data_IF_471239292437
#
_entry.id   IF_471239292437
#
_cell.length_a   1.000
_cell.length_b   1.000
_cell.length_c   1.000
_cell.angle_alpha   90.00
_cell.angle_beta   90.00
_cell.angle_gamma   90.00
#
_symmetry.space_group_name_H-M   'P 1'
#
loop_
_entity.id
_entity.type
_entity.pdbx_description
1 polymer ?
#
# COMPACT_ATOMS: atom_id res chain seq x y z
N UNK A 1 -7.57 0.93 -1.34
CA UNK A 1 -7.90 1.75 -2.72
C UNK A 1 -9.79 1.21 -2.92
N UNK A 2 -10.11 1.21 -1.96
CA UNK A 2 -11.96 0.95 -1.88
C UNK A 2 -11.70 2.80 -1.35
N UNK A 3 -11.43 3.16 -0.74
CA UNK A 3 -11.42 4.82 -0.44
C UNK A 3 -11.47 5.96 -1.28
N UNK A 4 -11.30 5.26 -2.78
CA UNK A 4 -11.33 6.27 -3.83
C UNK A 4 -12.73 6.74 -4.18
N UNK A 5 -13.26 5.18 -4.07
CA UNK A 5 -15.02 5.08 -4.86
C UNK A 5 -16.01 5.86 -4.04
N UNK A 6 -15.53 5.43 -2.94
CA UNK A 6 -16.16 6.24 -1.00
C UNK A 6 -16.15 7.80 -1.25
N UNK A 7 -14.78 8.20 -1.08
CA UNK A 7 -14.34 9.50 -1.36
C UNK A 7 -15.09 10.49 -2.34
N UNK A 8 -14.89 9.57 -3.53
CA UNK A 8 -15.32 10.37 -4.40
C UNK A 8 -17.41 10.54 -4.53
N UNK A 9 -17.69 9.39 -4.36
CA UNK A 9 -19.31 9.53 -4.24
C UNK A 9 -19.97 10.88 -3.23
N UNK A 10 -19.07 10.82 -1.64
CA UNK A 10 -19.00 11.95 -1.01
C UNK A 10 -18.77 13.31 -1.58
N UNK A 11 -17.70 12.74 -2.15
CA UNK A 11 -17.19 14.14 -2.95
C UNK A 11 -18.11 15.00 -3.45
N UNK A 12 -19.08 13.80 -4.77
CA UNK A 12 -19.85 14.19 -5.70
C UNK A 12 -21.29 14.69 -4.77
N UNK A 13 -21.57 13.98 -3.79
CA UNK A 13 -22.69 14.45 -3.20
C UNK A 13 -22.47 16.12 -2.41
N UNK A 14 -21.11 16.03 -1.64
CA UNK A 14 -21.46 17.83 -1.02
C UNK A 14 -20.26 18.49 -1.91
N UNK A 15 -20.75 17.95 -2.68
CA UNK A 15 -19.89 19.51 -4.14
C UNK A 15 -18.43 19.25 -3.53
N UNK A 16 -17.97 19.07 -3.23
CA UNK A 16 -16.42 19.07 -2.46
C UNK A 16 -15.38 18.96 -3.72
N UNK A 17 -14.08 19.46 -3.57
CA UNK A 17 -12.88 19.00 -4.17
C UNK A 17 -12.48 18.22 -3.59
N UNK A 18 -11.60 16.98 -4.53
CA UNK A 18 -10.83 15.84 -3.77
C UNK A 18 -9.66 15.63 -4.71
N UNK A 19 -8.64 15.25 -3.84
CA UNK A 19 -7.21 14.72 -4.25
C UNK A 19 -7.19 13.58 -4.04
N UNK A 20 -6.57 13.17 -5.32
CA UNK A 20 -6.33 11.44 -5.44
C UNK A 20 -4.86 11.22 -4.64
N UNK A 21 -4.51 10.63 -3.57
CA UNK A 21 -3.40 10.27 -2.76
C UNK A 21 -3.23 8.81 -3.14
N UNK A 22 -1.50 8.21 -3.24
CA UNK A 22 -1.23 6.94 -3.87
C UNK A 22 -0.03 6.17 -3.28
N UNK A 23 0.50 5.68 -3.15
CA UNK A 23 1.68 5.31 -2.40
C UNK A 23 2.49 4.28 -3.61
N UNK A 24 1.74 3.52 -5.12
CA UNK A 24 1.65 2.69 -5.91
C UNK A 24 0.97 3.47 -7.33
N UNK A 25 1.74 3.88 -7.85
CA UNK A 25 2.19 3.98 -9.49
C UNK A 25 0.05 3.56 -10.11
N UNK A 26 -1.20 4.29 -10.28
CA UNK A 26 -2.74 3.60 -10.22
C UNK A 26 -2.68 4.65 -11.61
N UNK A 27 -2.23 5.51 -12.13
CA UNK A 27 -2.98 6.19 -13.22
C UNK A 27 -1.88 5.72 -14.72
N UNK A 28 -2.86 5.08 -15.28
CA UNK A 28 -2.60 4.16 -16.65
C UNK A 28 -1.37 5.17 -17.60
N UNK A 29 -0.05 4.17 -17.76
CA UNK A 29 0.62 4.90 -18.72
C UNK A 29 1.57 3.53 -19.93
N UNK A 30 1.88 4.39 -20.84
CA UNK A 30 2.40 3.52 -21.41
C UNK A 30 3.87 2.74 -21.10
N UNK A 31 4.51 3.54 -20.41
CA UNK A 31 5.64 3.04 -19.87
C UNK A 31 5.99 1.86 -19.13
N UNK A 32 5.11 1.67 -18.41
CA UNK A 32 5.28 -0.07 -17.54
C UNK A 32 3.89 -0.45 -17.57
N UNK A 33 3.99 -1.55 -17.26
CA UNK A 33 2.80 -2.38 -16.85
C UNK A 33 1.78 -2.13 -15.53
N UNK A 34 1.07 -2.25 -15.51
CA UNK A 34 0.23 -2.23 -14.02
C UNK A 34 0.36 -3.33 -12.60
N UNK A 35 0.47 -2.51 -11.50
CA UNK A 35 1.05 -3.46 -10.30
C UNK A 35 0.73 -4.91 -10.08
N UNK A 36 -0.65 -5.18 -10.69
CA UNK A 36 -1.24 -6.44 -10.35
C UNK A 36 -0.91 -7.13 -12.23
N UNK A 37 -0.22 -6.93 -12.75
CA UNK A 37 0.34 -7.22 -14.07
C UNK A 37 1.57 -8.04 -14.30
N UNK A 38 2.06 -9.23 -14.88
CA UNK A 38 3.25 -9.38 -15.13
C UNK A 38 4.21 -8.49 -16.10
N UNK A 39 5.28 -8.14 -16.03
CA UNK A 39 6.01 -7.40 -17.25
C UNK A 39 5.14 -7.79 -19.00
N UNK A 40 4.53 -6.98 -19.06
CA UNK A 40 4.11 -6.76 -20.96
C UNK A 40 4.74 -6.21 -21.31
N UNK A 41 4.82 -6.67 -23.24
CA UNK A 41 5.24 -5.87 -23.75
C UNK A 41 4.82 -4.28 -23.72
N UNK A 42 5.50 -3.24 -24.32
CA UNK A 42 5.24 -1.66 -24.16
C UNK A 42 3.45 -1.35 -24.77
N UNK A 43 2.98 -2.18 -25.89
CA UNK A 43 1.96 -1.18 -26.56
C UNK A 43 0.68 -2.34 -25.47
N UNK A 44 1.06 -3.04 -24.62
CA UNK A 44 0.22 -3.77 -23.69
C UNK A 44 0.24 -3.22 -22.30
N UNK A 45 0.74 -1.79 -21.96
CA UNK A 45 0.95 -1.43 -20.65
C UNK A 45 -0.28 -0.43 -20.36
N UNK A 46 -0.40 0.22 -21.11
CA UNK A 46 -1.69 1.23 -21.14
C UNK A 46 -3.12 0.12 -20.85
N UNK A 47 -3.35 -0.62 -21.56
CA UNK A 47 -4.97 -1.57 -21.40
C UNK A 47 -4.56 -2.94 -20.26
N UNK A 48 -3.29 -3.03 -19.37
CA UNK A 48 -3.13 -3.65 -18.23
C UNK A 48 -3.74 -2.49 -17.28
N UNK A 49 -3.09 -1.48 -17.30
CA UNK A 49 -3.82 -0.44 -16.39
C UNK A 49 -5.51 0.08 -16.25
N UNK A 50 -5.97 -0.44 -17.72
CA UNK A 50 -7.30 -0.03 -17.81
C UNK A 50 -7.96 -1.69 -17.10
N UNK A 51 -7.98 -2.27 -17.28
CA UNK A 51 -8.33 -4.09 -17.21
C UNK A 51 -8.16 -4.00 -15.81
N UNK A 52 -7.33 -3.21 -15.16
CA UNK A 52 -6.80 -3.88 -13.48
C UNK A 52 -7.72 -2.72 -12.79
N UNK A 53 -8.03 -1.40 -13.35
CA UNK A 53 -8.93 -0.77 -12.96
C UNK A 53 -10.32 -1.00 -13.37
N UNK A 54 -11.11 -1.64 -14.34
CA UNK A 54 -11.95 -2.08 -14.33
C UNK A 54 -12.00 -3.22 -13.39
N UNK A 55 -11.11 -4.71 -13.39
CA UNK A 55 -11.20 -5.25 -12.32
C UNK A 55 -11.73 -4.77 -11.17
N UNK A 56 -11.03 -4.21 -10.39
CA UNK A 56 -10.95 -3.43 -9.27
C UNK A 56 -12.47 -2.81 -8.98
N UNK A 57 -12.91 -2.37 -9.90
CA UNK A 57 -13.56 -1.30 -9.92
C UNK A 57 -15.22 -2.33 -9.99
N UNK A 58 -15.33 -3.43 -10.35
CA UNK A 58 -16.31 -5.00 -10.46
C UNK A 58 -16.52 -5.22 -9.23
N UNK A 59 -15.38 -5.49 -8.27
CA UNK A 59 -14.99 -5.48 -6.93
C UNK A 59 -15.97 -4.76 -6.33
N UNK A 60 -15.71 -3.74 -6.19
CA UNK A 60 -16.40 -2.58 -5.21
C UNK A 60 -18.01 -2.32 -6.09
N UNK A 61 -18.35 -2.13 -6.65
CA UNK A 61 -19.15 -1.78 -7.87
C UNK A 61 -20.99 -1.79 -7.08
N UNK A 62 -20.77 -3.23 -5.99
CA UNK A 62 -22.21 -3.60 -5.86
C UNK A 62 -22.41 -2.30 -4.38
N UNK A 63 -21.24 -2.34 -3.82
CA UNK A 63 -21.11 -1.86 -2.41
C UNK A 63 -21.48 0.06 -2.57
N UNK A 64 -20.55 0.20 -3.74
CA UNK A 64 -21.06 1.80 -4.01
C UNK A 64 -22.47 2.06 -4.82
N UNK A 65 -23.29 1.03 -5.75
CA UNK A 65 -24.08 1.52 -5.92
C UNK A 65 -25.17 1.54 -5.02
N UNK A 66 -24.70 0.62 -4.12
CA UNK A 66 -25.78 0.73 -2.43
C UNK A 66 -25.76 1.70 -1.98
N UNK A 67 -24.27 2.17 -1.95
CA UNK A 67 -24.23 3.25 -1.03
C UNK A 67 -24.43 4.96 -1.37
N UNK A 68 -24.08 4.81 -3.15
CA UNK A 68 -25.22 5.62 -3.55
C UNK A 68 -26.51 5.74 -3.59
N UNK A 69 -26.98 5.21 -3.57
CA UNK A 69 -29.03 4.70 -3.91
C UNK A 69 -29.15 4.95 -2.21
N UNK A 70 -28.98 4.19 -0.93
CA UNK A 70 -29.20 4.23 -0.43
C UNK A 70 -28.70 5.13 0.86
N UNK A 71 -27.60 5.42 0.99
CA UNK A 71 -26.90 6.29 2.00
C UNK A 71 -27.42 7.70 1.39
N UNK A 72 -26.54 8.07 0.24
CA UNK A 72 -25.97 9.31 -0.25
C UNK A 72 -27.31 10.12 -0.84
N UNK A 73 -28.66 8.96 -1.91
CA UNK A 73 -29.27 9.46 -2.24
C UNK A 73 -28.86 10.27 -3.93
N UNK A 74 -27.94 9.54 -4.83
CA UNK A 74 -27.16 9.90 -5.84
C UNK A 74 -27.82 8.24 -6.82
N UNK A 75 -27.14 8.64 -8.03
CA UNK A 75 -27.06 8.22 -9.03
C UNK A 75 -26.10 7.07 -9.04
N UNK A 76 -25.88 5.64 -9.29
CA UNK A 76 -25.02 5.23 -9.16
C UNK A 76 -24.35 5.16 -10.42
N UNK A 77 -22.53 5.24 -10.26
CA UNK A 77 -21.50 5.32 -11.03
C UNK A 77 -21.98 4.19 -12.45
N UNK A 78 -20.93 4.38 -13.61
CA UNK A 78 -21.19 3.75 -15.01
C UNK A 78 -20.93 2.35 -14.52
N UNK A 79 -21.01 1.14 -15.36
CA UNK A 79 -20.55 0.40 -15.29
C UNK A 79 -19.00 0.38 -15.72
N UNK A 80 -18.40 1.17 -16.66
CA UNK A 80 -16.96 1.42 -16.85
C UNK A 80 -16.03 2.00 -15.18
N UNK A 81 -16.93 1.77 -14.10
CA UNK A 81 -16.73 2.90 -13.22
C UNK A 81 -16.75 5.00 -13.74
N UNK A 82 -16.35 5.12 -12.07
CA UNK A 82 -16.00 6.49 -12.39
C UNK A 82 -14.79 6.93 -12.80
N UNK A 83 -13.52 6.41 -13.15
CA UNK A 83 -12.36 7.08 -13.91
C UNK A 83 -12.50 7.87 -15.43
N UNK A 84 -13.54 7.67 -15.82
CA UNK A 84 -13.67 8.66 -16.95
C UNK A 84 -14.71 10.11 -16.88
N UNK A 85 -15.14 10.41 -15.36
CA UNK A 85 -15.86 11.26 -14.78
C UNK A 85 -15.18 12.35 -15.21
N UNK A 86 -16.25 13.46 -15.58
CA UNK A 86 -15.18 15.14 -16.08
C UNK A 86 -14.43 15.26 -14.31
N UNK A 87 -15.52 14.88 -13.57
CA UNK A 87 -14.86 15.50 -12.02
C UNK A 87 -13.50 14.79 -11.51
N UNK A 88 -13.57 13.15 -11.82
CA UNK A 88 -11.93 12.38 -11.41
C UNK A 88 -11.01 12.94 -13.04
N UNK A 89 -11.16 13.52 -14.14
CA UNK A 89 -10.04 13.70 -14.49
C UNK A 89 -9.43 15.27 -14.60
N UNK A 90 -9.74 16.34 -13.46
CA UNK A 90 -9.38 17.60 -13.66
C UNK A 90 -8.87 17.31 -12.01
N UNK A 91 -9.34 16.15 -10.89
CA UNK A 91 -8.70 16.19 -10.11
C UNK A 91 -6.98 16.20 -10.10
N UNK A 92 -6.21 17.02 -8.69
CA UNK A 92 -5.16 15.92 -8.52
C UNK A 92 -4.47 15.13 -8.21
N UNK A 93 -3.81 14.69 -8.23
CA UNK A 93 -3.37 12.74 -7.73
C UNK A 93 -1.76 13.26 -7.92
N UNK A 94 -1.51 12.96 -6.46
CA UNK A 94 -0.70 12.73 -5.54
C UNK A 94 0.39 11.57 -5.50
N UNK A 95 1.37 11.19 -5.58
CA UNK A 95 2.17 10.03 -5.85
C UNK A 95 3.41 10.02 -4.29
N UNK A 96 2.96 9.35 -3.32
CA UNK A 96 3.72 9.40 -2.44
C UNK A 96 5.22 8.45 -2.58
N UNK A 97 5.58 8.63 -3.43
CA UNK A 97 7.27 7.37 -3.96
C UNK A 97 8.36 8.65 -4.07
N UNK A 98 9.53 7.90 -4.56
CA UNK A 98 10.72 9.05 -5.38
C UNK A 98 10.34 8.79 -6.54
N UNK A 99 10.48 9.62 -7.58
CA UNK A 99 10.82 9.78 -8.82
C UNK A 99 12.23 8.86 -9.01
N UNK A 100 13.56 8.95 -8.45
CA UNK A 100 14.46 7.92 -8.23
C UNK A 100 14.00 6.78 -8.70
N UNK A 101 12.78 6.31 -7.99
CA UNK A 101 12.33 4.91 -7.97
C UNK A 101 11.55 4.40 -9.13
N UNK A 102 10.25 5.42 -9.18
CA UNK A 102 9.70 5.59 -10.71
C UNK A 102 9.52 6.73 -11.10
N UNK A 103 10.43 6.77 -12.26
CA UNK A 103 10.53 7.95 -13.07
C UNK A 103 9.32 8.56 -13.55
N UNK A 104 8.94 10.15 -13.58
CA UNK A 104 7.60 10.72 -14.53
C UNK A 104 7.46 10.22 -16.05
N UNK A 105 6.17 9.22 -15.64
CA UNK A 105 5.67 9.13 -17.29
C UNK A 105 5.47 10.11 -18.29
N UNK A 106 6.33 10.44 -19.15
CA UNK A 106 5.40 11.41 -20.37
C UNK A 106 4.33 11.29 -20.79
N UNK A 107 3.68 10.47 -20.32
CA UNK A 107 1.98 10.71 -21.01
C UNK A 107 1.25 10.96 -19.86
N UNK A 108 1.59 11.32 -18.23
CA UNK A 108 0.83 11.41 -17.05
C UNK A 108 0.48 13.34 -17.56
N UNK A 109 -0.67 13.64 -16.96
CA UNK A 109 -0.48 14.71 -17.35
C UNK A 109 -0.03 15.45 -16.30
N UNK A 110 -0.39 17.03 -16.12
CA UNK A 110 0.10 18.12 -15.67
C UNK A 110 -0.67 18.06 -14.17
N UNK A 111 -1.84 17.68 -13.39
CA UNK A 111 -2.44 17.36 -12.65
C UNK A 111 -1.95 16.23 -11.55
N UNK A 112 -0.64 15.47 -12.54
CA UNK A 112 -0.22 14.07 -11.35
C UNK A 112 1.62 14.42 -11.14
N UNK A 113 1.09 14.37 -9.46
CA UNK A 113 2.15 14.84 -9.29
C UNK A 113 2.98 13.62 -8.39
N UNK A 114 4.43 13.64 -8.34
CA UNK A 114 5.31 12.44 -7.72
C UNK A 114 6.15 13.59 -6.47
N UNK A 115 5.36 13.13 -5.11
CA UNK A 115 5.70 14.54 -4.06
C UNK A 115 6.98 13.99 -3.34
N UNK A 116 7.56 12.47 -3.29
CA UNK A 116 8.33 11.73 -2.79
C UNK A 116 7.68 10.65 -1.54
N UNK A 117 8.57 10.63 -0.83
CA UNK A 117 7.43 9.66 0.58
C UNK A 117 7.16 10.35 1.08
N UNK A 118 6.25 9.99 1.89
CA UNK A 118 5.40 10.43 2.86
C UNK A 118 5.54 9.87 4.47
N UNK A 119 6.33 10.76 5.28
CA UNK A 119 6.72 10.28 6.45
C UNK A 119 5.78 10.80 7.43
N UNK A 120 5.65 10.07 8.81
CA UNK A 120 5.26 10.67 9.65
C UNK A 120 6.16 10.68 10.99
N UNK A 121 6.09 12.08 11.52
CA UNK A 121 7.17 12.11 12.43
C UNK A 121 6.86 11.10 13.45
N UNK A 122 8.17 10.94 14.14
CA UNK A 122 7.65 10.46 15.68
C UNK A 122 7.21 11.30 16.36
N UNK A 123 6.37 10.41 17.44
CA UNK A 123 6.11 11.19 18.71
C UNK A 123 7.07 11.51 19.55
N UNK A 124 7.17 12.95 20.01
CA UNK A 124 8.40 13.29 20.58
C UNK A 124 8.54 12.25 22.17
N UNK A 125 7.54 12.05 22.57
CA UNK A 125 7.24 11.43 24.17
C UNK A 125 7.15 10.14 23.76
N UNK A 126 7.54 9.57 22.37
CA UNK A 126 7.57 7.89 22.55
C UNK A 126 9.10 7.09 23.08
N UNK A 127 8.59 6.50 24.12
CA UNK A 127 9.42 5.59 24.50
C UNK A 127 9.46 4.21 24.63
N UNK A 128 10.18 3.39 24.44
CA UNK A 128 10.31 2.03 24.02
C UNK A 128 9.84 1.56 25.18
N UNK A 129 9.07 0.39 25.38
CA UNK A 129 8.95 -0.36 26.68
C UNK A 129 10.17 -1.34 27.39
N UNK A 130 10.22 -1.12 28.61
CA UNK A 130 10.99 -1.40 29.37
C UNK A 130 11.86 -2.79 29.22
N UNK A 131 11.38 -3.65 29.02
CA UNK A 131 12.01 -5.14 28.32
C UNK A 131 12.80 -4.57 26.83
N UNK A 132 12.04 -4.06 26.08
CA UNK A 132 12.78 -3.55 24.91
C UNK A 132 13.82 -2.72 24.57
N UNK A 133 13.39 -1.59 25.90
CA UNK A 133 14.87 -0.89 26.39
C UNK A 133 16.05 -1.63 26.87
N UNK A 134 15.88 -2.47 27.76
CA UNK A 134 16.81 -2.97 28.62
C UNK A 134 17.63 -4.36 27.53
N UNK A 135 16.48 -5.17 26.41
CA UNK A 135 17.18 -5.73 25.77
C UNK A 135 18.17 -4.73 24.60
N UNK A 136 17.55 -3.83 24.23
CA UNK A 136 18.53 -2.96 23.43
C UNK A 136 20.24 -2.34 24.25
N UNK A 137 19.86 -2.01 25.45
CA UNK A 137 21.05 -1.79 26.00
C UNK A 137 22.00 -2.97 26.48
N UNK A 138 21.68 -4.30 26.99
CA UNK A 138 22.37 -5.53 27.05
C UNK A 138 23.03 -5.94 26.41
N UNK A 139 23.44 -5.11 24.97
CA UNK A 139 24.86 -6.04 23.91
C UNK A 139 24.24 -5.04 22.80
N UNK A 140 25.12 -5.63 21.69
CA UNK A 140 25.67 -4.94 20.60
C UNK A 140 24.38 -4.97 19.92
N UNK A 141 23.92 -4.39 19.25
CA UNK A 141 23.03 -3.71 18.00
C UNK A 141 22.33 -5.36 17.68
N UNK A 142 20.86 -5.08 17.53
CA UNK A 142 20.22 -6.38 17.00
C UNK A 142 20.17 -6.03 15.74
N UNK A 143 20.08 -7.39 15.14
CA UNK A 143 18.93 -7.35 13.43
C UNK A 143 17.86 -7.23 13.92
N UNK A 144 16.90 -6.41 12.97
CA UNK A 144 15.55 -5.72 13.05
C UNK A 144 14.78 -6.76 11.68
N UNK A 145 14.17 -8.18 12.13
CA UNK A 145 13.48 -8.96 11.52
C UNK A 145 11.78 -8.56 10.96
N UNK A 146 11.38 -8.22 10.65
CA UNK A 146 9.75 -8.15 10.15
C UNK A 146 9.26 -8.24 8.90
N UNK A 147 8.74 -9.19 8.64
CA UNK A 147 7.65 -9.22 7.11
C UNK A 147 6.74 -8.23 6.83
N UNK A 148 6.18 -7.35 7.58
CA UNK A 148 5.05 -6.33 7.49
C UNK A 148 4.15 -6.74 7.59
N UNK A 149 2.89 -6.48 6.49
CA UNK A 149 1.72 -7.33 6.25
C UNK A 149 1.70 -8.32 4.96
N UNK A 150 2.78 -8.91 5.21
CA UNK A 150 2.67 -10.67 4.21
C UNK A 150 2.36 -11.16 5.31
N UNK A 151 1.77 -12.38 4.72
CA UNK A 151 1.69 -13.64 5.26
C UNK A 151 2.64 -14.89 4.74
N UNK A 152 3.17 -15.36 5.60
CA UNK A 152 4.48 -16.38 5.16
C UNK A 152 3.10 -17.55 4.94
N UNK A 153 3.58 -18.43 3.90
CA UNK A 153 3.27 -19.68 3.20
C UNK A 153 3.13 -21.03 4.75
N UNK A 154 4.37 -20.86 5.82
CA UNK A 154 4.53 -21.98 6.78
C UNK A 154 5.32 -20.75 7.43
N UNK A 155 4.75 -19.91 8.14
CA UNK A 155 4.97 -19.08 9.47
C UNK A 155 6.60 -20.20 10.52
N UNK A 156 6.23 -21.13 10.75
CA UNK A 156 6.61 -21.89 11.84
C UNK A 156 7.98 -22.25 11.00
N UNK A 157 7.93 -22.90 9.61
CA UNK A 157 9.56 -23.27 9.03
C UNK A 157 10.38 -21.98 8.62
N UNK A 158 9.61 -20.49 8.67
CA UNK A 158 10.28 -19.40 8.08
C UNK A 158 11.14 -19.21 9.91
N UNK A 159 10.24 -18.56 10.51
CA UNK A 159 10.86 -18.98 11.80
C UNK A 159 12.28 -19.45 12.31
N UNK A 160 12.18 -20.84 11.77
CA UNK A 160 12.76 -21.77 12.44
C UNK A 160 14.18 -21.48 11.85
N UNK A 161 13.97 -20.97 10.43
CA UNK A 161 15.07 -20.78 9.36
C UNK A 161 16.05 -19.67 9.82
N UNK A 162 15.13 -18.53 10.24
CA UNK A 162 15.35 -17.52 10.41
C UNK A 162 16.34 -17.43 12.55
N UNK A 163 15.74 -18.58 13.11
CA UNK A 163 16.22 -18.51 14.61
C UNK A 163 17.80 -19.39 14.22
N UNK A 164 17.37 -19.98 13.18
CA UNK A 164 18.75 -21.05 12.81
C UNK A 164 19.96 -19.94 12.23
N UNK A 165 19.30 -19.10 11.53
CA UNK A 165 20.33 -18.30 10.77
C UNK A 165 21.11 -17.43 11.62
N UNK A 166 20.59 -16.53 12.60
CA UNK A 166 21.06 -15.75 13.55
C UNK A 166 21.80 -16.77 14.83
N UNK A 167 21.60 -17.83 15.38
CA UNK A 167 22.29 -18.51 15.98
C UNK A 167 23.74 -18.60 15.43
N UNK A 168 24.02 -19.10 13.84
CA UNK A 168 24.69 -19.43 13.52
C UNK A 168 25.64 -18.25 13.39
N UNK A 169 25.07 -17.07 13.19
CA UNK A 169 25.59 -16.00 12.81
C UNK A 169 26.30 -15.37 14.21
N UNK A 170 25.63 -16.11 15.65
CA UNK A 170 25.68 -15.38 16.80
C UNK A 170 25.53 -14.09 17.07
N UNK A 171 24.35 -13.45 16.13
CA UNK A 171 23.88 -12.44 16.21
C UNK A 171 22.30 -12.07 17.26
N UNK A 172 22.56 -11.03 17.67
CA UNK A 172 20.93 -10.13 18.36
C UNK A 172 19.89 -10.28 17.31
N UNK A 173 18.35 -10.58 17.69
CA UNK A 173 17.77 -9.88 16.47
C UNK A 173 15.96 -9.47 17.65
N UNK A 174 15.78 -8.44 16.88
CA UNK A 174 13.97 -8.33 17.21
C UNK A 174 13.91 -8.75 16.33
N UNK A 175 12.52 -10.14 16.59
CA UNK A 175 11.70 -11.16 15.20
C UNK A 175 9.92 -10.18 15.78
N UNK A 176 9.47 -9.53 14.49
CA UNK A 176 8.64 -8.87 14.53
C UNK A 176 7.57 -9.84 14.01
N UNK A 177 6.81 -10.03 15.30
CA UNK A 177 5.38 -11.30 14.48
C UNK A 177 4.52 -10.98 13.47
N UNK A 178 4.01 -9.61 13.81
CA UNK A 178 2.89 -8.95 13.10
C UNK A 178 2.03 -9.71 12.43
N UNK A 179 1.70 -9.32 11.29
CA UNK A 179 0.79 -10.41 10.59
C UNK A 179 1.21 -11.47 9.70
N UNK A 180 2.24 -11.54 9.79
CA UNK A 180 3.59 -13.05 9.49
C UNK A 180 3.19 -14.36 10.24
N UNK A 181 2.28 -14.25 11.35
CA UNK A 181 2.29 -15.58 11.83
C UNK A 181 3.53 -15.69 12.54
N UNK A 182 5.12 -15.35 12.28
CA UNK A 182 5.89 -16.01 13.39
C UNK A 182 5.82 -15.39 14.81
N UNK A 183 5.22 -16.76 15.08
CA UNK A 183 5.08 -17.05 16.68
C UNK A 183 5.74 -18.34 17.23
N UNK A 184 6.88 -18.27 18.20
CA UNK A 184 7.50 -19.40 18.45
C UNK A 184 7.49 -19.70 19.51
N UNK A 185 7.48 -20.39 20.26
CA UNK A 185 7.29 -20.30 22.02
C UNK A 185 8.87 -20.50 22.87
N UNK A 186 9.56 -21.37 22.24
CA UNK A 186 10.90 -21.04 22.40
C UNK A 186 11.59 -20.23 21.15
N UNK A 187 12.15 -19.35 21.57
CA UNK A 187 13.16 -18.14 21.09
C UNK A 187 14.19 -18.04 22.05
N UNK A 188 15.18 -18.19 21.63
CA UNK A 188 16.84 -18.01 22.91
C UNK A 188 16.06 -16.48 22.74
N UNK A 189 16.93 -16.58 24.48
CA UNK A 189 17.17 -14.93 24.59
C UNK A 189 18.02 -13.75 23.81
N UNK A 190 19.02 -14.34 22.76
CA UNK A 190 19.25 -13.28 21.76
C UNK A 190 18.47 -12.91 20.95
N UNK A 191 17.25 -13.12 21.02
CA UNK A 191 16.21 -13.08 20.14
C UNK A 191 14.81 -12.16 20.22
#
# INVERSE_FOLDING_TARGET
MGGLYIGLAIAEKLNLPLIQAYVVPFTPTKEFSSVLTPKLPKPLNRLSHQLMRQMMWQGFRSADTLARKKVLGIPPAPFSGPYNSKSLQGMPVLYGFSSSVIPFPSDWKENTHITGYWFVDEAEDWQPPSPLRDFLQSGTSPVYIGFGSMRNRNPEKTADIIIQALTRAKQRAILLSGWSGLHKTNIPDSI
#
